data_IF_372863489828
#
_entry.id   IF_372863489828
#
_cell.length_a   1.000
_cell.length_b   1.000
_cell.length_c   1.000
_cell.angle_alpha   90.00
_cell.angle_beta   90.00
_cell.angle_gamma   90.00
#
_symmetry.space_group_name_H-M   'P 1'
#
loop_
_entity.id
_entity.type
_entity.pdbx_description
1 polymer ?
#
# COMPACT_ATOMS: atom_id res chain seq x y z
N UNK A 1 0.25 -13.30 -2.49
CA UNK A 1 -0.66 -12.30 -3.03
C UNK A 1 0.60 -11.47 -3.50
N UNK A 2 0.34 -10.16 -4.24
CA UNK A 2 1.29 -9.01 -4.79
C UNK A 2 0.39 -7.85 -4.58
N UNK A 3 1.28 -6.70 -3.95
CA UNK A 3 0.78 -5.51 -4.07
C UNK A 3 1.62 -4.64 -4.05
N UNK A 4 1.97 -3.98 -5.59
CA UNK A 4 2.84 -2.91 -5.99
C UNK A 4 2.01 -1.66 -6.03
N UNK A 5 3.24 -0.52 -5.47
CA UNK A 5 2.69 0.98 -5.46
C UNK A 5 3.55 1.59 -6.65
N UNK A 6 2.67 2.06 -7.67
CA UNK A 6 3.26 2.88 -8.85
C UNK A 6 2.96 3.95 -8.71
N UNK A 7 4.44 4.82 -8.45
CA UNK A 7 4.14 6.77 -7.94
C UNK A 7 4.99 7.01 -8.30
N UNK A 8 4.51 7.56 -9.46
CA UNK A 8 5.45 8.97 -10.31
C UNK A 8 6.59 9.85 -9.17
N UNK A 9 6.09 9.84 -7.52
CA UNK A 9 7.27 10.50 -7.42
C UNK A 9 6.58 10.24 -5.50
N UNK A 10 7.79 10.81 -4.43
CA UNK A 10 7.04 10.58 -3.20
C UNK A 10 7.40 11.81 -2.41
N UNK A 11 7.20 12.82 -1.69
CA UNK A 11 7.48 14.06 -1.37
C UNK A 11 7.36 13.48 0.04
N UNK A 12 7.83 12.99 0.85
CA UNK A 12 7.67 12.73 2.72
C UNK A 12 6.84 13.55 3.64
N UNK A 13 5.89 14.10 3.88
CA UNK A 13 5.56 15.31 5.07
C UNK A 13 6.46 14.30 6.61
N UNK A 14 6.98 15.67 7.31
CA UNK A 14 7.29 15.32 8.63
C UNK A 14 6.81 14.09 9.46
N UNK A 15 5.28 14.03 9.49
CA UNK A 15 5.06 12.72 10.14
C UNK A 15 5.42 11.17 9.00
N UNK A 16 5.46 11.10 8.12
CA UNK A 16 6.17 10.31 7.48
C UNK A 16 7.43 9.59 7.45
N UNK A 17 8.66 11.32 7.75
CA UNK A 17 10.09 10.87 8.16
C UNK A 17 10.33 9.99 9.91
N UNK A 18 9.20 10.89 10.50
CA UNK A 18 8.73 10.22 11.76
C UNK A 18 8.72 8.78 11.92
N UNK A 19 7.69 8.52 11.40
CA UNK A 19 7.84 7.31 11.37
C UNK A 19 8.58 6.14 10.41
N UNK A 20 9.11 6.38 9.46
CA UNK A 20 9.78 6.38 8.59
C UNK A 20 11.13 5.83 10.31
N UNK A 21 11.59 6.88 10.72
CA UNK A 21 12.69 6.96 11.47
C UNK A 21 12.17 5.62 13.01
N UNK A 22 11.02 5.76 13.24
CA UNK A 22 11.04 4.87 14.61
C UNK A 22 10.44 3.31 13.71
N UNK A 23 10.01 3.24 12.74
CA UNK A 23 10.16 1.66 12.03
C UNK A 23 11.74 1.23 11.76
N UNK A 24 12.42 2.20 11.85
CA UNK A 24 13.67 1.58 11.19
C UNK A 24 14.65 1.13 12.63
N UNK A 25 14.54 1.79 13.44
CA UNK A 25 15.12 1.51 14.98
C UNK A 25 14.04 0.45 15.26
N UNK A 26 12.92 0.04 15.84
CA UNK A 26 12.56 -0.82 15.96
C UNK A 26 12.56 -2.08 15.59
N UNK A 27 13.00 -2.17 13.62
CA UNK A 27 13.81 -3.21 13.10
C UNK A 27 15.08 -3.39 13.44
N UNK A 28 15.86 -2.72 14.04
CA UNK A 28 16.93 -2.70 13.92
C UNK A 28 17.81 -2.86 12.74
N UNK A 29 17.27 -1.99 11.76
CA UNK A 29 17.39 -1.62 10.48
C UNK A 29 17.08 -2.40 9.58
N UNK A 30 16.54 -4.20 9.90
CA UNK A 30 16.67 -5.01 9.40
C UNK A 30 15.11 -4.98 8.48
N UNK A 31 15.29 -5.52 7.22
CA UNK A 31 13.86 -5.68 6.55
C UNK A 31 12.74 -6.50 6.91
N UNK A 32 11.91 -6.49 6.58
CA UNK A 32 10.56 -7.65 7.07
C UNK A 32 9.72 -7.88 6.11
N UNK A 33 9.21 -9.03 5.77
CA UNK A 33 8.61 -9.93 4.66
C UNK A 33 7.94 -10.70 5.54
N UNK A 34 5.97 -10.59 4.65
CA UNK A 34 5.59 -11.90 5.41
C UNK A 34 5.21 -13.22 4.45
N UNK A 35 5.98 -14.31 4.27
CA UNK A 35 6.23 -15.44 3.49
C UNK A 35 6.04 -16.55 4.67
N UNK A 36 5.73 -17.50 4.04
CA UNK A 36 5.04 -18.92 4.97
C UNK A 36 4.21 -18.81 5.94
N UNK A 37 3.33 -17.75 6.14
CA UNK A 37 2.57 -17.88 6.81
C UNK A 37 2.94 -17.11 7.95
N UNK A 38 3.90 -16.29 8.13
CA UNK A 38 4.75 -15.61 9.47
C UNK A 38 5.37 -14.15 8.94
N UNK A 39 5.68 -13.44 9.73
CA UNK A 39 7.02 -12.37 9.38
C UNK A 39 7.93 -12.95 10.01
N UNK A 40 8.85 -12.35 9.05
CA UNK A 40 9.94 -12.31 8.96
C UNK A 40 11.13 -11.24 9.23
N UNK A 41 11.92 -11.17 9.87
CA UNK A 41 13.21 -10.52 9.83
C UNK A 41 14.12 -10.81 9.01
N UNK A 42 14.53 -10.13 7.89
CA UNK A 42 15.84 -10.40 6.96
C UNK A 42 16.92 -9.05 6.64
N UNK A 43 18.20 -9.79 5.95
CA UNK A 43 19.20 -8.76 6.09
C UNK A 43 19.02 -8.57 4.29
N UNK A 44 18.57 -9.37 3.99
CA UNK A 44 18.98 -9.62 2.26
C UNK A 44 18.39 -8.13 1.49
N UNK A 45 19.82 -7.76 0.73
CA UNK A 45 19.90 -6.50 0.51
C UNK A 45 18.55 -6.39 -0.60
N UNK A 46 18.22 -4.94 -1.19
CA UNK A 46 16.97 -4.65 -2.21
C UNK A 46 17.46 -5.09 -3.11
N UNK A 47 16.48 -5.71 -4.21
CA UNK A 47 16.51 -6.25 -5.42
C UNK A 47 15.09 -5.23 -6.43
N UNK A 48 16.37 -4.98 -7.32
CA UNK A 48 15.08 -3.70 -8.16
C UNK A 48 14.66 -4.95 -9.01
N UNK A 49 13.41 -5.10 -9.69
CA UNK A 49 12.61 -5.70 -10.57
C UNK A 49 11.76 -4.72 -11.53
N UNK A 50 11.10 -5.15 -12.84
CA UNK A 50 10.72 -4.69 -13.51
C UNK A 50 9.11 -5.00 -13.40
N UNK A 51 8.35 -4.11 -13.82
CA UNK A 51 7.36 -4.36 -13.10
C UNK A 51 6.15 -3.77 -14.54
N UNK A 52 5.16 -4.46 -14.67
CA UNK A 52 4.25 -3.61 -15.90
C UNK A 52 3.04 -3.70 -15.41
N UNK A 53 2.38 -2.21 -14.69
CA UNK A 53 0.90 -1.75 -13.76
C UNK A 53 0.32 -1.31 -15.71
N UNK A 54 -1.03 -1.28 -14.95
CA UNK A 54 -1.66 -0.92 -15.99
C UNK A 54 -1.61 0.63 -16.76
N UNK A 55 -1.96 0.76 -17.94
CA UNK A 55 -2.20 2.12 -18.35
C UNK A 55 -2.90 2.86 -17.65
N UNK A 56 -2.21 4.80 -17.30
CA UNK A 56 -1.20 5.04 -18.36
C UNK A 56 0.15 5.15 -17.55
N UNK A 57 0.60 4.15 -16.17
CA UNK A 57 1.82 3.84 -15.78
C UNK A 57 2.45 3.04 -16.77
N UNK A 58 2.31 1.98 -17.02
CA UNK A 58 3.38 1.05 -17.95
C UNK A 58 4.42 0.46 -17.14
N UNK A 59 5.46 -0.07 -17.85
CA UNK A 59 6.79 -0.32 -17.53
C UNK A 59 7.27 0.19 -16.34
N UNK A 60 7.75 -0.01 -15.20
CA UNK A 60 8.81 0.40 -14.33
C UNK A 60 9.22 -0.25 -13.10
N UNK A 61 11.15 0.21 -12.98
CA UNK A 61 11.56 -0.21 -12.34
C UNK A 61 11.03 -0.10 -10.74
N UNK A 62 10.93 -1.28 -9.87
CA UNK A 62 10.18 -1.35 -8.61
C UNK A 62 11.34 -1.90 -7.71
N UNK A 63 11.49 -1.85 -6.43
CA UNK A 63 11.86 -2.30 -5.13
C UNK A 63 10.96 -3.58 -4.96
N UNK A 64 11.86 -4.39 -5.20
CA UNK A 64 11.41 -5.84 -4.24
C UNK A 64 11.29 -5.62 -3.13
N UNK A 65 9.87 -6.16 -2.18
CA UNK A 65 10.04 -6.47 -0.55
C UNK A 65 10.02 -5.38 -0.21
N UNK A 66 9.29 -4.18 -0.38
CA UNK A 66 9.17 -2.76 -0.05
C UNK A 66 7.95 -2.88 1.01
N UNK A 67 8.31 -2.86 1.96
CA UNK A 67 7.23 -3.59 3.21
C UNK A 67 6.49 -2.40 3.54
N UNK A 68 5.19 -2.46 3.71
CA UNK A 68 3.97 -1.48 4.22
C UNK A 68 3.40 -2.10 4.80
N UNK A 69 2.29 -1.60 5.72
CA UNK A 69 1.78 -1.92 6.54
C UNK A 69 0.91 -3.23 6.22
N UNK A 70 0.93 -3.67 4.78
CA UNK A 70 0.09 -4.91 3.98
C UNK A 70 0.48 -5.78 4.55
N UNK A 71 1.48 -6.09 4.69
CA UNK A 71 2.11 -7.29 5.49
C UNK A 71 1.74 -7.88 7.07
N UNK A 72 0.89 -6.87 6.98
CA UNK A 72 0.14 -7.29 8.49
C UNK A 72 -1.22 -6.97 8.67
N UNK A 73 -1.79 -5.99 7.77
CA UNK A 73 -3.51 -5.76 7.47
C UNK A 73 -3.77 -6.75 6.82
N UNK A 74 -3.42 -7.38 5.49
CA UNK A 74 -3.89 -8.73 5.04
C UNK A 74 -4.00 -9.67 5.06
N UNK A 75 -2.90 -10.06 6.14
CA UNK A 75 -2.90 -11.44 6.60
C UNK A 75 -3.71 -11.99 8.34
N UNK A 76 -3.65 -10.28 8.35
CA UNK A 76 -4.48 -10.60 9.51
C UNK A 76 -6.10 -10.82 9.43
N UNK A 77 -7.10 -10.92 8.70
CA UNK A 77 -8.18 -11.32 7.63
C UNK A 77 -8.30 -12.33 6.12
N UNK A 78 -7.07 -12.35 5.78
CA UNK A 78 -7.17 -13.57 4.61
C UNK A 78 -6.24 -14.36 5.06
N UNK A 79 -6.49 -15.50 4.85
CA UNK A 79 -5.64 -16.70 4.49
C UNK A 79 -4.66 -17.05 3.07
N UNK A 80 -3.88 -16.30 3.75
CA UNK A 80 -2.65 -16.21 2.58
C UNK A 80 -1.29 -16.83 2.90
N UNK A 81 -0.49 -17.03 2.06
CA UNK A 81 0.45 -17.69 2.38
C UNK A 81 2.08 -16.54 3.01
N UNK A 82 1.72 -15.86 2.00
CA UNK A 82 2.95 -14.88 0.91
C UNK A 82 1.93 -13.76 0.88
N UNK A 83 2.70 -12.67 1.01
CA UNK A 83 2.60 -10.59 0.61
C UNK A 83 3.56 -10.07 0.34
N UNK A 84 3.87 -10.56 -1.38
CA UNK A 84 4.74 -9.40 -1.82
C UNK A 84 4.61 -8.11 -2.13
N UNK A 85 5.24 -7.02 -1.59
CA UNK A 85 5.11 -5.79 -1.61
C UNK A 85 6.14 -5.00 -2.87
N UNK A 86 5.91 -4.01 -3.39
CA UNK A 86 7.01 -3.49 -4.28
C UNK A 86 6.29 -2.12 -4.45
N UNK A 87 7.73 -1.21 -4.69
CA UNK A 87 7.49 0.01 -4.60
C UNK A 87 8.29 0.69 -5.66
N UNK A 88 8.17 1.85 -6.67
CA UNK A 88 8.71 2.49 -7.48
C UNK A 88 10.11 2.51 -7.09
N UNK A 89 11.23 2.65 -8.14
CA UNK A 89 12.19 3.23 -7.37
C UNK A 89 12.38 4.97 -7.53
N UNK A 90 11.70 4.93 -8.10
CA UNK A 90 11.28 7.16 -8.30
C UNK A 90 10.90 6.82 -6.73
N UNK A 91 9.52 6.79 -6.26
CA UNK A 91 9.18 6.86 -4.66
C UNK A 91 10.51 6.55 -4.16
N UNK A 92 10.92 5.42 -4.20
CA UNK A 92 11.72 5.29 -2.96
C UNK A 92 13.19 5.49 -2.75
N UNK A 93 13.42 6.36 -3.61
CA UNK A 93 14.71 7.32 -3.47
C UNK A 93 14.12 8.96 -2.72
N UNK A 94 13.09 9.50 -4.01
CA UNK A 94 12.36 10.27 -3.27
C UNK A 94 12.49 10.38 -1.80
N UNK A 95 11.91 9.24 -0.89
CA UNK A 95 11.33 8.80 0.62
C UNK A 95 12.65 9.20 0.84
N UNK A 96 14.37 8.53 0.33
CA UNK A 96 14.96 8.47 1.30
C UNK A 96 15.91 9.71 0.97
N UNK A 97 15.95 10.46 0.14
CA UNK A 97 16.43 11.74 -0.33
C UNK A 97 15.71 12.63 1.14
N UNK A 98 14.34 12.48 1.51
CA UNK A 98 13.77 13.39 2.42
C UNK A 98 13.58 14.91 2.33
N UNK A 99 13.82 14.87 0.54
CA UNK A 99 13.39 16.41 0.25
C UNK A 99 12.11 17.40 0.44
N UNK A 100 12.30 18.75 0.56
CA UNK A 100 10.82 19.21 0.09
C UNK A 100 9.75 19.02 -0.44
N UNK A 101 8.80 19.02 0.45
CA UNK A 101 7.28 19.13 -0.33
C UNK A 101 7.55 19.73 -1.68
N UNK A 102 7.61 18.93 -2.66
CA UNK A 102 7.07 19.68 -4.13
C UNK A 102 5.76 20.43 -4.43
N UNK A 103 5.36 21.63 -5.07
CA UNK A 103 3.92 21.91 -4.97
C UNK A 103 3.09 20.77 -5.70
N UNK A 104 3.68 20.07 -6.66
CA UNK A 104 2.83 19.30 -7.61
C UNK A 104 2.34 17.82 -6.58
N UNK A 105 1.11 17.76 -6.92
CA UNK A 105 1.31 16.53 -6.38
C UNK A 105 1.27 15.47 -7.07
N UNK A 106 1.92 14.37 -6.48
CA UNK A 106 2.27 12.86 -6.98
C UNK A 106 1.03 12.11 -7.03
N UNK A 107 1.19 11.55 -8.69
CA UNK A 107 0.36 10.19 -8.71
C UNK A 107 0.66 9.05 -8.22
N UNK A 108 -0.30 8.01 -7.67
CA UNK A 108 -0.34 6.82 -7.18
C UNK A 108 -1.26 5.68 -8.10
N UNK A 109 -0.56 4.16 -7.84
CA UNK A 109 -1.46 3.39 -8.63
C UNK A 109 -0.75 2.55 -7.46
N UNK A 110 -1.70 1.58 -6.95
CA UNK A 110 -1.93 0.56 -6.12
C UNK A 110 -2.44 -0.68 -7.07
N UNK A 111 -1.95 -1.39 -7.22
CA UNK A 111 -1.89 -2.73 -8.37
C UNK A 111 -1.70 -4.09 -7.15
N UNK A 112 -3.01 -4.52 -7.05
CA UNK A 112 -2.95 -6.05 -6.13
C UNK A 112 -3.69 -7.06 -7.12
N UNK A 113 -2.18 -8.28 -6.88
CA UNK A 113 -2.39 -9.37 -7.84
C UNK A 113 -2.97 -10.58 -6.90
N UNK A 114 -3.76 -11.47 -6.92
CA UNK A 114 -3.79 -12.23 -6.40
C UNK A 114 -4.01 -13.51 -7.11
N UNK A 115 -2.90 -14.49 -6.84
CA UNK A 115 -3.01 -15.81 -7.90
C UNK A 115 -3.60 -16.70 -6.48
N UNK A 116 -4.65 -17.81 -7.21
CA UNK A 116 -5.25 -19.12 -6.47
C UNK A 116 -5.96 -19.64 -7.34
N UNK A 117 -5.05 -21.85 -7.14
CA UNK A 117 -5.44 -22.42 -8.10
C UNK A 117 -5.37 -22.49 -9.51
N UNK A 118 -4.23 -21.75 -9.77
CA UNK A 118 -4.02 -21.01 -11.43
C UNK A 118 -4.89 -20.06 -12.14
N UNK A 119 -5.45 -19.63 -11.22
CA UNK A 119 -6.28 -18.38 -11.60
C UNK A 119 -5.34 -17.34 -11.32
N UNK A 120 -5.34 -15.95 -11.81
CA UNK A 120 -5.15 -14.53 -11.75
C UNK A 120 -5.81 -13.67 -11.52
N UNK A 121 -5.97 -12.61 -10.61
CA UNK A 121 -7.20 -11.49 -10.89
C UNK A 121 -6.37 -10.19 -10.18
N UNK A 122 -6.47 -9.30 -10.90
CA UNK A 122 -5.80 -7.97 -10.41
C UNK A 122 -7.11 -7.18 -10.35
N UNK A 123 -6.66 -6.20 -9.39
CA UNK A 123 -7.83 -4.92 -8.85
C UNK A 123 -6.61 -3.58 -9.02
N UNK A 124 -6.64 -2.74 -9.65
CA UNK A 124 -5.90 -1.37 -9.42
C UNK A 124 -6.54 -0.47 -8.96
N UNK A 125 -5.90 0.40 -7.80
CA UNK A 125 -7.13 1.54 -7.67
C UNK A 125 -5.89 2.78 -7.60
N UNK A 126 -6.13 4.11 -8.05
CA UNK A 126 -5.51 5.38 -9.37
C UNK A 126 -6.04 6.74 -8.44
N UNK A 127 -4.76 7.74 -7.84
CA UNK A 127 -5.48 8.69 -7.65
C UNK A 127 -4.23 9.76 -7.68
N UNK A 128 -4.84 10.98 -7.18
CA UNK A 128 -3.39 11.97 -6.96
C UNK A 128 -3.25 12.17 -5.30
N UNK A 129 -2.20 12.93 -5.01
CA UNK A 129 -1.92 13.35 -3.40
C UNK A 129 -1.90 11.84 -2.62
N UNK A 130 -0.55 10.91 -2.25
CA UNK A 130 -1.46 9.88 -1.31
C UNK A 130 -1.57 10.64 0.10
N UNK A 131 -1.39 11.69 0.29
CA UNK A 131 -1.61 12.40 1.58
C UNK A 131 -2.81 12.81 1.17
N UNK A 132 -3.48 13.73 0.44
CA UNK A 132 -4.87 14.44 0.50
C UNK A 132 -5.78 13.17 0.26
N UNK A 133 -5.52 12.35 -0.34
CA UNK A 133 -6.57 10.63 -0.38
C UNK A 133 -6.64 10.49 0.93
N UNK A 134 -5.39 10.34 2.29
CA UNK A 134 -6.13 9.95 3.22
C UNK A 134 -7.14 10.99 3.93
N UNK A 135 -7.64 11.89 3.91
CA UNK A 135 -8.65 12.45 4.09
C UNK A 135 -10.16 12.07 4.32
N UNK A 136 -10.59 11.62 2.58
CA UNK A 136 -11.65 11.30 2.63
C UNK A 136 -11.26 9.64 2.86
N UNK A 137 -10.45 8.76 2.95
CA UNK A 137 -10.34 7.59 3.48
C UNK A 137 -10.80 7.68 5.10
N UNK A 138 -10.42 8.55 5.81
CA UNK A 138 -10.66 8.81 7.01
C UNK A 138 -11.78 8.72 7.44
N UNK A 139 -12.17 10.20 6.54
CA UNK A 139 -13.86 10.31 7.00
C UNK A 139 -14.68 9.29 6.56
N UNK A 140 -14.58 8.66 5.58
CA UNK A 140 -15.75 7.10 5.44
C UNK A 140 -15.61 6.29 6.01
N UNK A 141 -14.48 5.78 6.60
CA UNK A 141 -14.20 5.19 7.80
C UNK A 141 -15.23 5.64 8.99
N UNK A 142 -14.62 6.82 9.28
CA UNK A 142 -15.53 7.21 10.74
C UNK A 142 -17.48 7.42 10.35
N UNK A 143 -17.60 7.77 9.49
CA UNK A 143 -18.96 7.67 9.16
C UNK A 143 -19.98 6.44 9.18
N UNK A 144 -18.66 5.04 8.93
CA UNK A 144 -19.68 4.01 8.28
C UNK A 144 -19.51 3.45 10.00
N UNK A 145 -18.37 3.97 10.79
CA UNK A 145 -18.51 3.43 11.50
C UNK A 145 -19.79 3.85 12.91
N UNK A 146 -19.79 5.17 12.99
CA UNK A 146 -20.74 6.35 13.26
C UNK A 146 -22.40 4.99 12.49
N UNK A 147 -22.43 4.86 11.83
CA UNK A 147 -23.61 4.86 10.90
C UNK A 147 -24.14 2.95 11.22
N UNK A 148 -22.95 2.63 12.06
CA UNK A 148 -23.09 0.92 12.51
C UNK A 148 -22.88 0.27 10.75
N UNK A 149 -22.53 1.07 10.07
CA UNK A 149 -21.73 0.16 8.65
C UNK A 149 -20.86 -0.85 8.71
N UNK A 150 -20.27 -1.58 9.75
CA UNK A 150 -18.93 -2.37 10.00
C UNK A 150 -19.75 -3.91 10.03
N UNK A 151 -18.31 -4.76 9.45
CA UNK A 151 -18.50 -6.26 9.16
C UNK A 151 -18.18 -7.02 10.24
N UNK A 152 -17.84 -6.42 11.24
CA UNK A 152 -16.74 -6.50 12.44
C UNK A 152 -16.90 -5.68 13.72
N UNK A 153 -16.84 -6.14 14.54
CA UNK A 153 -16.55 -5.35 16.19
C UNK A 153 -15.06 -5.43 16.44
N UNK A 154 -14.24 -4.38 17.39
CA UNK A 154 -13.42 -4.28 17.55
C UNK A 154 -12.04 -3.86 17.16
N UNK A 155 -10.82 -4.63 17.39
CA UNK A 155 -9.94 -3.93 16.32
C UNK A 155 -9.95 -4.64 15.26
N UNK A 156 -9.79 -4.00 14.12
CA UNK A 156 -9.71 -4.82 12.78
C UNK A 156 -9.03 -3.79 11.71
N UNK A 157 -8.83 -4.16 10.53
CA UNK A 157 -8.10 -3.45 9.10
C UNK A 157 -9.23 -3.24 8.12
N UNK A 158 -9.17 -1.97 7.71
CA UNK A 158 -10.26 -1.61 6.92
C UNK A 158 -10.69 -2.45 6.20
N UNK A 159 -10.03 -3.23 5.11
CA UNK A 159 -10.52 -4.72 4.42
C UNK A 159 -11.21 -5.64 5.24
N UNK A 160 -11.06 -5.96 6.81
CA UNK A 160 -12.03 -6.88 7.54
C UNK A 160 -13.42 -5.66 8.41
N UNK A 161 -12.90 -4.72 8.23
CA UNK A 161 -14.14 -3.98 9.05
C UNK A 161 -15.40 -3.46 7.88
N UNK A 162 -15.02 -3.21 6.65
CA UNK A 162 -15.84 -2.59 5.57
C UNK A 162 -16.05 -3.89 4.14
N UNK A 163 -17.26 -3.33 3.43
CA UNK A 163 -17.21 -3.90 2.39
C UNK A 163 -15.93 -3.17 1.19
N UNK A 164 -15.25 -3.54 1.15
CA UNK A 164 -14.14 -3.01 0.08
C UNK A 164 -14.71 -2.70 -1.11
N UNK A 165 -15.72 -3.07 -2.02
CA UNK A 165 -16.13 -2.82 -2.81
C UNK A 165 -16.55 -1.33 -3.06
N UNK A 166 -17.81 -1.10 -2.07
CA UNK A 166 -18.47 -0.17 -1.64
C UNK A 166 -17.68 1.09 -0.76
N UNK A 167 -16.82 0.56 -0.14
CA UNK A 167 -15.98 1.31 0.38
C UNK A 167 -14.92 2.24 -0.54
N UNK A 168 -14.23 1.51 -1.03
CA UNK A 168 -13.38 2.53 -2.47
C UNK A 168 -13.88 2.66 -3.38
N UNK A 169 -15.35 2.57 -4.02
CA UNK A 169 -16.48 3.45 -5.18
C UNK A 169 -16.86 4.16 -3.74
N UNK A 170 -16.78 4.88 -2.90
CA UNK A 170 -17.21 6.16 -2.09
C UNK A 170 -16.21 7.20 -1.66
N UNK A 171 -14.95 6.83 -2.11
CA UNK A 171 -13.77 7.87 -2.66
C UNK A 171 -13.73 8.14 -3.93
N UNK A 172 -14.76 8.21 -5.05
CA UNK A 172 -14.88 8.52 -6.07
C UNK A 172 -14.99 10.38 -5.80
N UNK A 173 -14.53 11.47 -6.47
CA UNK A 173 -13.36 10.88 -7.75
C UNK A 173 -12.21 10.87 -7.01
N UNK A 174 -11.64 11.14 -5.38
CA UNK A 174 -10.53 10.97 -5.15
C UNK A 174 -9.46 9.77 -5.23
N UNK A 175 -10.64 8.77 -5.44
CA UNK A 175 -10.08 7.52 -5.98
C UNK A 175 -10.36 6.46 -6.82
N UNK A 176 -10.06 5.69 -7.91
CA UNK A 176 -10.98 5.28 -9.36
C UNK A 176 -10.52 3.92 -9.08
N UNK A 177 -11.70 3.08 -9.20
CA UNK A 177 -10.80 1.19 -9.49
C UNK A 177 -11.02 1.28 -10.58
N UNK A 178 -10.10 0.15 -10.85
CA UNK A 178 -10.40 -0.98 -11.94
C UNK A 178 -9.69 -2.05 -11.71
N UNK A 179 -11.02 -3.71 -12.06
CA UNK A 179 -10.51 -4.60 -12.20
C UNK A 179 -11.77 -5.40 -12.07
#
# INVERSE_FOLDING_TARGET
MHVAYGLDGWHPTPGTLAASAVSHERRGGRRVRFTGGRLEYHDDPPRTERLAFPEPIGERDVIAEFSMADIVTIPSHLAVPEVRTSMTVTAARDLAAAGERGPEPESFVVDAVVHRRGERRRATAHGRDIYAVTAPLAAEAVCRILAGRTRTTGVASAGAMFDAADFLTALAPAVTITG
#
